data_IF_761219997910
#
_entry.id   IF_761219997910
#
_cell.length_a   1.000
_cell.length_b   1.000
_cell.length_c   1.000
_cell.angle_alpha   90.00
_cell.angle_beta   90.00
_cell.angle_gamma   90.00
#
_symmetry.space_group_name_H-M   'P 1'
#
loop_
_entity.id
_entity.type
_entity.pdbx_description
1 polymer ?
#
# COMPACT_ATOMS: atom_id res chain seq x y z
N UNK A 1 -16.56 -11.43 -38.65
CA UNK A 1 -17.70 -11.41 -38.51
C UNK A 1 -18.10 -10.15 -37.16
N UNK A 2 -19.46 -9.66 -37.50
CA UNK A 2 -19.77 -8.30 -36.97
C UNK A 2 -19.12 -7.54 -35.58
N UNK A 3 -18.37 -6.53 -35.63
CA UNK A 3 -18.36 -5.94 -34.25
C UNK A 3 -19.31 -4.56 -34.60
N UNK A 4 -20.82 -4.52 -33.79
CA UNK A 4 -21.80 -3.78 -33.59
C UNK A 4 -21.48 -2.03 -33.33
N UNK A 5 -22.16 -1.88 -34.28
CA UNK A 5 -22.06 0.44 -34.26
C UNK A 5 -22.03 0.77 -32.97
N UNK A 6 -20.99 0.65 -32.12
CA UNK A 6 -20.58 1.44 -31.08
C UNK A 6 -19.37 2.56 -31.10
N UNK A 7 -19.67 3.66 -31.06
CA UNK A 7 -18.85 4.97 -31.86
C UNK A 7 -17.05 4.61 -31.00
N UNK A 8 -17.05 4.07 -30.17
CA UNK A 8 -15.89 3.64 -29.21
C UNK A 8 -15.64 2.30 -29.27
N UNK A 9 -14.29 1.97 -28.93
CA UNK A 9 -14.31 0.56 -28.76
C UNK A 9 -14.27 -0.11 -27.16
N UNK A 10 -15.40 -1.22 -27.24
CA UNK A 10 -15.02 -1.52 -25.89
C UNK A 10 -14.44 -2.75 -25.68
N UNK A 11 -13.73 -3.46 -25.20
CA UNK A 11 -13.05 -4.87 -25.13
C UNK A 11 -13.36 -5.39 -24.09
N UNK A 12 -14.73 -6.78 -24.13
CA UNK A 12 -15.32 -6.70 -22.81
C UNK A 12 -15.30 -7.75 -21.62
N UNK A 13 -13.75 -8.33 -22.06
CA UNK A 13 -13.29 -9.45 -21.03
C UNK A 13 -11.68 -9.65 -21.43
N UNK A 14 -10.70 -8.27 -21.29
CA UNK A 14 -8.97 -8.28 -21.67
C UNK A 14 -8.68 -9.34 -19.67
N UNK A 15 -7.92 -9.55 -19.84
CA UNK A 15 -7.05 -9.64 -18.82
C UNK A 15 -5.27 -9.34 -19.11
N UNK A 16 -4.85 -8.59 -18.87
CA UNK A 16 -3.85 -7.50 -19.06
C UNK A 16 -2.97 -8.82 -18.64
N UNK A 17 -2.92 -9.18 -17.95
CA UNK A 17 -1.66 -10.21 -17.45
C UNK A 17 -1.62 -11.23 -18.66
N UNK A 18 -1.96 -11.43 -19.80
CA UNK A 18 -2.12 -12.72 -20.14
C UNK A 18 -0.98 -11.88 -22.07
N UNK A 19 -0.91 -10.22 -22.50
CA UNK A 19 -0.38 -9.65 -23.10
C UNK A 19 0.85 -9.01 -22.38
N UNK A 20 0.84 -8.67 -21.16
CA UNK A 20 1.98 -8.22 -20.26
C UNK A 20 2.51 -8.83 -19.48
N UNK A 21 3.85 -9.70 -19.61
CA UNK A 21 4.27 -10.55 -19.05
C UNK A 21 5.10 -10.45 -18.16
N UNK A 22 5.38 -8.74 -18.52
CA UNK A 22 6.79 -8.17 -18.09
C UNK A 22 6.25 -7.02 -16.66
N UNK A 23 6.64 -7.02 -15.35
CA UNK A 23 5.66 -6.26 -14.33
C UNK A 23 6.73 -5.23 -14.50
N UNK A 24 6.54 -3.33 -14.25
CA UNK A 24 7.23 -2.32 -14.71
C UNK A 24 8.21 -2.37 -13.24
N UNK A 25 8.93 -1.93 -13.66
CA UNK A 25 10.29 -1.40 -12.30
C UNK A 25 11.29 -0.40 -12.78
N UNK A 26 11.80 0.52 -12.37
CA UNK A 26 12.61 1.07 -12.38
C UNK A 26 13.64 1.11 -14.02
N UNK A 27 13.63 0.24 -14.44
CA UNK A 27 15.40 -0.40 -15.07
C UNK A 27 14.33 -1.18 -16.32
N UNK A 28 12.88 -1.09 -16.53
CA UNK A 28 12.67 -2.13 -17.41
C UNK A 28 11.63 -1.27 -18.39
N UNK A 29 11.06 0.08 -18.39
CA UNK A 29 10.24 0.26 -19.24
C UNK A 29 10.40 0.60 -20.45
N UNK A 30 11.27 0.41 -21.05
CA UNK A 30 11.43 0.39 -22.60
C UNK A 30 10.48 -1.03 -23.04
N UNK A 31 11.11 -2.05 -22.21
CA UNK A 31 10.64 -3.47 -22.59
C UNK A 31 9.12 -3.79 -22.01
N UNK A 32 8.78 -2.72 -21.11
CA UNK A 32 7.19 -2.81 -20.60
C UNK A 32 6.62 -2.04 -21.43
N UNK A 33 6.80 -0.77 -21.95
CA UNK A 33 6.86 0.21 -23.34
C UNK A 33 5.67 -0.17 -24.61
N UNK A 34 6.87 -1.37 -24.87
CA UNK A 34 6.49 -1.99 -25.85
C UNK A 34 5.19 -2.91 -26.05
N UNK A 35 5.45 -4.30 -24.85
CA UNK A 35 4.09 -5.02 -24.58
C UNK A 35 2.43 -3.98 -24.05
N UNK A 36 3.16 -3.01 -23.50
CA UNK A 36 1.76 -2.05 -23.49
C UNK A 36 0.81 -1.56 -24.73
N UNK A 37 2.05 -0.67 -25.11
CA UNK A 37 1.55 -0.53 -26.78
C UNK A 37 0.82 -1.25 -27.27
N UNK A 38 1.44 -2.46 -27.88
CA UNK A 38 1.29 -3.65 -28.57
C UNK A 38 -0.38 -4.30 -28.23
N UNK A 39 -0.49 -4.07 -26.54
CA UNK A 39 -2.23 -4.56 -26.62
C UNK A 39 -2.93 -3.09 -26.50
N UNK A 40 -1.99 -2.32 -26.48
CA UNK A 40 -3.13 -0.69 -27.01
C UNK A 40 -3.53 -1.38 -28.77
N UNK A 41 -2.45 -1.29 -29.06
CA UNK A 41 -2.82 -0.90 -30.66
C UNK A 41 -3.92 -2.51 -31.07
N UNK A 42 -3.64 -3.67 -30.45
CA UNK A 42 -4.35 -4.66 -30.39
C UNK A 42 -5.89 -4.85 -30.48
N UNK A 43 -5.79 -3.78 -29.67
CA UNK A 43 -7.84 -3.84 -29.26
C UNK A 43 -8.40 -1.88 -29.81
N UNK A 44 -7.22 -1.47 -30.66
CA UNK A 44 -7.64 -0.26 -31.16
C UNK A 44 -7.96 0.94 -30.77
N UNK A 45 -7.52 0.81 -29.56
CA UNK A 45 -7.49 1.88 -28.51
C UNK A 45 -6.27 3.16 -28.45
N UNK A 46 -5.49 2.99 -29.33
CA UNK A 46 -4.93 4.51 -29.99
C UNK A 46 -5.40 5.37 -30.23
N UNK A 47 -6.47 5.57 -30.69
CA UNK A 47 -7.13 7.01 -30.92
C UNK A 47 -7.42 7.62 -29.53
N UNK A 48 -7.49 7.12 -28.55
CA UNK A 48 -7.77 7.74 -27.56
C UNK A 48 -6.11 8.02 -26.15
N UNK A 49 -5.17 7.82 -27.27
CA UNK A 49 -3.58 8.16 -26.69
C UNK A 49 -3.32 9.40 -27.79
N UNK A 50 -3.48 9.04 -29.04
CA UNK A 50 -3.39 10.44 -29.98
C UNK A 50 -4.33 11.32 -30.14
N UNK A 51 -5.56 11.08 -29.33
CA UNK A 51 -6.25 12.63 -29.31
C UNK A 51 -7.38 12.71 -30.45
N UNK A 52 -7.40 11.94 -31.23
CA UNK A 52 -8.49 11.56 -32.25
C UNK A 52 -9.95 11.10 -31.90
N UNK A 53 -10.24 10.81 -30.25
CA UNK A 53 -11.17 11.07 -29.42
C UNK A 53 -11.35 11.90 -28.85
N UNK A 54 -11.94 13.11 -29.50
CA UNK A 54 -12.32 14.22 -28.31
C UNK A 54 -13.22 14.06 -27.34
N UNK A 55 -13.41 14.54 -26.09
CA UNK A 55 -13.77 13.91 -24.95
C UNK A 55 -15.61 14.96 -25.40
N UNK A 56 -16.35 14.44 -25.86
CA UNK A 56 -17.91 15.07 -25.97
C UNK A 56 -18.42 16.13 -24.38
N UNK A 57 -19.09 16.80 -24.70
CA UNK A 57 -19.52 17.53 -23.44
C UNK A 57 -20.75 16.51 -22.61
N UNK A 58 -20.66 16.47 -21.04
CA UNK A 58 -21.16 16.37 -20.00
C UNK A 58 -22.37 16.07 -20.08
N UNK A 59 -22.78 17.46 -20.45
CA UNK A 59 -24.04 17.55 -20.75
C UNK A 59 -24.99 18.06 -21.95
N UNK A 60 -26.05 17.54 -22.24
CA UNK A 60 -26.74 18.60 -23.64
C UNK A 60 -27.32 20.05 -23.47
N UNK A 61 -27.00 20.66 -24.31
CA UNK A 61 -27.58 22.27 -23.98
C UNK A 61 -28.93 22.00 -24.05
N UNK A 62 -29.41 22.58 -23.11
CA UNK A 62 -31.18 23.25 -22.96
C UNK A 62 -31.43 23.53 -24.23
N UNK A 63 -32.87 22.93 -24.80
CA UNK A 63 -33.27 23.27 -25.92
C UNK A 63 -34.16 24.68 -25.69
N UNK A 64 -34.19 25.55 -26.03
CA UNK A 64 -34.85 26.93 -25.82
C UNK A 64 -36.74 26.91 -25.55
N UNK A 65 -36.80 25.62 -25.66
CA UNK A 65 -38.50 25.79 -25.45
C UNK A 65 -39.02 25.59 -23.88
N UNK A 66 -38.32 24.93 -22.92
CA UNK A 66 -39.17 24.64 -21.46
C UNK A 66 -38.39 25.58 -20.58
N UNK A 67 -38.72 26.59 -20.34
CA UNK A 67 -39.05 27.42 -19.39
C UNK A 67 -40.04 26.85 -17.98
N UNK A 68 -39.56 25.78 -17.47
CA UNK A 68 -40.83 25.09 -16.25
C UNK A 68 -39.37 24.58 -15.16
N UNK A 69 -39.88 25.26 -14.15
CA UNK A 69 -39.09 24.48 -12.84
C UNK A 69 -38.66 23.32 -12.72
N UNK A 70 -37.13 23.60 -12.70
CA UNK A 70 -36.40 22.20 -12.13
C UNK A 70 -35.83 20.64 -13.12
N UNK A 71 -35.63 21.46 -14.52
CA UNK A 71 -35.06 20.48 -15.37
C UNK A 71 -33.57 19.94 -15.03
N UNK A 72 -33.18 18.95 -14.52
CA UNK A 72 -32.04 18.71 -14.43
C UNK A 72 -31.17 18.44 -16.21
N UNK A 73 -30.47 18.53 -16.29
CA UNK A 73 -29.45 18.36 -17.29
C UNK A 73 -29.42 17.44 -17.76
N UNK A 74 -30.33 16.99 -18.79
CA UNK A 74 -30.33 15.23 -19.28
C UNK A 74 -28.52 14.89 -19.34
N UNK A 75 -27.83 13.84 -18.87
CA UNK A 75 -26.06 13.06 -19.25
C UNK A 75 -26.36 13.29 -20.63
N UNK A 76 -25.41 13.50 -21.04
CA UNK A 76 -24.97 13.18 -22.55
C UNK A 76 -24.80 11.43 -22.87
N UNK A 77 -25.32 10.62 -23.15
CA UNK A 77 -25.15 9.41 -23.46
C UNK A 77 -23.99 9.04 -23.90
N UNK A 78 -23.27 9.93 -25.06
CA UNK A 78 -21.99 9.69 -25.56
C UNK A 78 -21.11 9.89 -24.75
N UNK A 79 -21.19 10.94 -23.27
CA UNK A 79 -20.35 11.10 -22.88
C UNK A 79 -20.15 9.71 -21.92
N UNK A 80 -21.13 9.05 -21.56
CA UNK A 80 -21.08 8.07 -20.84
C UNK A 80 -20.29 6.52 -21.62
N UNK A 81 -20.92 6.45 -22.59
CA UNK A 81 -20.32 5.54 -23.92
C UNK A 81 -18.61 5.71 -23.76
N UNK A 82 -18.58 7.31 -24.03
CA UNK A 82 -16.80 7.53 -23.81
C UNK A 82 -16.19 7.76 -22.67
N UNK A 83 -16.92 7.49 -22.06
CA UNK A 83 -16.42 7.52 -20.22
C UNK A 83 -15.75 6.07 -19.94
N UNK A 84 -16.93 4.64 -20.08
CA UNK A 84 -16.90 3.32 -20.00
C UNK A 84 -15.36 2.86 -20.90
N UNK A 85 -16.03 3.71 -22.26
CA UNK A 85 -14.61 3.26 -23.23
C UNK A 85 -12.83 3.59 -22.51
N UNK A 86 -13.38 4.67 -22.03
CA UNK A 86 -11.98 5.29 -20.94
C UNK A 86 -11.39 4.88 -20.44
N UNK A 87 -12.81 4.37 -19.02
CA UNK A 87 -12.87 3.73 -17.87
C UNK A 87 -11.91 2.34 -18.03
N UNK A 88 -12.18 1.87 -19.23
CA UNK A 88 -11.63 0.25 -19.56
C UNK A 88 -9.77 0.42 -19.52
N UNK A 89 -9.64 1.71 -20.64
CA UNK A 89 -8.27 1.97 -20.52
C UNK A 89 -7.46 2.56 -19.21
N UNK A 90 -8.17 3.28 -18.35
CA UNK A 90 -7.81 3.89 -17.01
C UNK A 90 -7.53 2.16 -16.12
N UNK A 91 -8.46 1.08 -15.69
CA UNK A 91 -7.99 0.44 -15.08
C UNK A 91 -7.23 -0.43 -16.06
N UNK A 92 -6.79 -0.62 -16.84
CA UNK A 92 -5.51 -1.16 -17.67
C UNK A 92 -4.61 -0.60 -16.88
N UNK A 93 -4.54 0.59 -17.55
CA UNK A 93 -3.60 1.57 -16.91
C UNK A 93 -3.40 1.71 -15.27
N UNK A 94 -4.28 1.44 -14.33
CA UNK A 94 -3.92 1.52 -13.19
C UNK A 94 -4.08 0.42 -12.44
N UNK A 95 -4.36 -0.61 -12.95
CA UNK A 95 -4.23 -2.52 -12.73
C UNK A 95 -2.08 -2.58 -13.17
N UNK A 96 -2.05 -1.69 -14.20
CA UNK A 96 -0.49 -2.12 -14.64
C UNK A 96 0.11 -0.56 -13.48
N UNK A 97 -0.06 0.83 -13.81
CA UNK A 97 0.72 1.48 -12.78
C UNK A 97 0.15 2.09 -11.53
N UNK A 98 -1.17 1.89 -11.00
CA UNK A 98 -1.79 2.42 -9.91
C UNK A 98 -1.74 1.58 -8.87
N UNK A 99 -1.86 0.29 -8.91
CA UNK A 99 -1.70 -0.55 -7.90
C UNK A 99 -0.34 -0.62 -7.52
N UNK A 100 0.79 -0.29 -7.85
CA UNK A 100 1.91 0.19 -7.28
C UNK A 100 2.42 1.75 -6.95
N UNK A 101 2.23 2.44 -8.01
CA UNK A 101 2.72 4.08 -8.06
C UNK A 101 2.58 5.11 -7.70
N UNK A 102 1.21 5.42 -6.96
CA UNK A 102 0.72 6.43 -6.11
C UNK A 102 0.97 5.98 -4.82
N UNK A 103 1.02 4.88 -4.62
CA UNK A 103 1.65 3.93 -2.36
C UNK A 103 2.93 3.74 -2.73
N UNK A 104 3.61 4.04 -3.69
CA UNK A 104 5.46 3.26 -3.90
C UNK A 104 6.26 4.17 -3.34
N UNK A 105 6.55 5.21 -2.92
CA UNK A 105 7.33 6.38 -2.95
C UNK A 105 7.13 7.13 -1.86
N UNK A 106 6.24 7.18 -0.95
CA UNK A 106 6.85 7.58 0.38
C UNK A 106 7.06 6.30 1.17
N UNK A 107 8.52 6.77 0.90
CA UNK A 107 8.90 5.62 2.50
C UNK A 107 8.93 6.08 3.86
N UNK A 108 7.33 5.62 4.05
CA UNK A 108 6.87 6.43 5.39
C UNK A 108 7.58 5.31 6.53
N UNK A 109 9.14 6.28 6.57
CA UNK A 109 10.04 6.78 7.66
C UNK A 109 8.97 6.56 9.13
N UNK A 110 8.78 5.68 10.08
CA UNK A 110 8.47 5.60 11.42
C UNK A 110 8.76 6.32 12.30
N UNK A 111 8.85 7.54 12.59
CA UNK A 111 9.63 8.21 13.39
C UNK A 111 8.29 8.26 14.88
N UNK A 112 9.10 7.64 16.52
CA UNK A 112 8.64 7.58 17.55
C UNK A 112 9.33 8.29 18.49
N UNK A 113 8.69 9.35 19.36
CA UNK A 113 9.19 10.33 19.94
C UNK A 113 10.24 9.97 21.33
N UNK A 114 11.49 10.20 22.03
CA UNK A 114 11.71 9.66 22.97
C UNK A 114 11.27 9.76 24.26
N UNK A 115 10.21 10.96 24.22
CA UNK A 115 9.00 10.92 25.08
C UNK A 115 8.48 11.24 24.77
N UNK A 116 6.81 10.14 25.31
CA UNK A 116 5.40 10.52 25.51
C UNK A 116 4.93 10.33 26.93
N UNK A 117 3.56 11.34 27.06
CA UNK A 117 2.57 11.27 28.01
C UNK A 117 1.62 10.11 27.61
N UNK A 118 1.24 9.20 29.09
CA UNK A 118 0.32 8.18 28.75
C UNK A 118 -0.05 8.00 29.94
N UNK A 119 -0.62 7.08 30.62
CA UNK A 119 -1.26 6.20 31.94
C UNK A 119 -0.12 5.23 32.21
N UNK A 120 0.11 5.75 33.24
CA UNK A 120 1.04 4.45 34.22
C UNK A 120 0.24 3.92 34.91
N UNK A 121 -0.17 2.19 34.82
CA UNK A 121 -0.62 1.13 35.61
C UNK A 121 0.07 1.02 36.70
N UNK A 122 0.93 2.06 37.58
CA UNK A 122 1.82 1.40 38.50
C UNK A 122 0.96 1.89 39.93
N UNK A 123 0.71 1.13 41.02
CA UNK A 123 -0.02 1.44 42.29
C UNK A 123 0.37 3.16 42.61
N UNK A 124 1.55 3.35 42.30
CA UNK A 124 1.91 4.96 43.12
C UNK A 124 1.43 6.25 41.95
N UNK A 125 1.43 5.59 40.96
CA UNK A 125 0.62 6.70 39.46
C UNK A 125 -0.64 6.61 39.13
N UNK A 126 -0.89 6.00 39.02
CA UNK A 126 -2.67 5.67 38.68
C UNK A 126 -2.57 7.00 37.48
N UNK A 127 -1.83 7.71 36.99
CA UNK A 127 -2.04 8.64 36.19
C UNK A 127 -1.51 8.74 34.58
N UNK A 128 -1.68 10.24 34.33
CA UNK A 128 -0.53 9.91 33.03
C UNK A 128 0.47 11.00 33.29
N UNK A 129 1.70 10.10 33.14
CA UNK A 129 2.78 10.52 33.40
C UNK A 129 3.79 10.85 32.37
N UNK A 130 5.30 11.08 31.92
CA UNK A 130 5.62 11.32 31.02
C UNK A 130 6.50 10.39 31.13
N UNK A 131 6.90 9.47 30.12
CA UNK A 131 7.37 8.12 29.45
C UNK A 131 8.72 8.18 28.99
N UNK A 132 9.99 7.70 29.47
CA UNK A 132 11.02 7.36 28.14
C UNK A 132 10.30 6.17 27.29
N UNK A 133 10.75 6.61 25.98
CA UNK A 133 10.53 5.69 24.91
C UNK A 133 11.84 4.91 24.65
N UNK A 134 11.86 3.77 24.71
CA UNK A 134 12.88 2.88 24.50
C UNK A 134 12.39 1.47 23.16
N UNK A 135 13.83 0.94 22.54
CA UNK A 135 13.33 -0.09 21.77
C UNK A 135 13.08 -1.54 22.72
N UNK A 136 12.34 -1.98 22.42
CA UNK A 136 12.71 -3.47 23.40
C UNK A 136 13.72 -4.04 22.29
N UNK A 137 14.33 -4.64 23.19
CA UNK A 137 15.59 -5.77 22.75
C UNK A 137 15.30 -6.89 23.39
N UNK A 138 15.55 -8.17 22.37
CA UNK A 138 15.61 -9.68 23.13
C UNK A 138 17.01 -9.80 23.82
N UNK A 139 16.73 -10.35 25.41
CA UNK A 139 17.93 -10.30 25.81
C UNK A 139 18.54 -12.02 25.49
N UNK A 140 19.66 -12.17 25.34
CA UNK A 140 20.27 -13.78 25.71
C UNK A 140 19.24 -14.75 25.93
N UNK A 141 19.39 -15.93 25.29
CA UNK A 141 18.33 -16.91 25.92
C UNK A 141 19.24 -17.66 26.88
N UNK A 142 18.11 -17.84 28.11
CA UNK A 142 18.43 -18.46 29.60
C UNK A 142 19.07 -20.15 29.12
N UNK A 143 19.96 -20.61 29.66
CA UNK A 143 20.32 -22.24 30.06
C UNK A 143 19.30 -22.77 30.74
N UNK A 144 19.15 -22.25 32.30
CA UNK A 144 18.80 -22.60 33.18
C UNK A 144 16.96 -23.32 32.70
N UNK A 145 16.51 -22.65 31.91
CA UNK A 145 14.79 -22.39 31.84
C UNK A 145 14.82 -23.93 31.08
N UNK A 146 13.28 -24.76 31.80
CA UNK A 146 13.19 -25.78 31.87
C UNK A 146 13.13 -26.47 30.46
N UNK A 147 12.80 -25.79 29.53
CA UNK A 147 12.43 -25.74 28.06
C UNK A 147 13.92 -26.28 26.91
N UNK A 148 14.90 -25.35 27.81
CA UNK A 148 16.51 -25.55 26.85
C UNK A 148 17.10 -26.74 28.00
N UNK A 149 16.79 -27.34 29.17
CA UNK A 149 17.15 -28.14 29.70
C UNK A 149 16.96 -29.51 29.26
N UNK A 150 15.62 -29.99 29.23
CA UNK A 150 15.06 -30.90 28.51
C UNK A 150 15.30 -30.63 27.07
N UNK A 151 15.38 -29.43 26.17
CA UNK A 151 16.10 -29.90 24.35
C UNK A 151 17.49 -30.27 24.44
N UNK A 152 18.24 -29.74 25.60
CA UNK A 152 19.89 -30.09 25.55
C UNK A 152 19.97 -31.84 26.00
N UNK A 153 19.08 -32.26 26.98
CA UNK A 153 18.43 -33.97 27.27
C UNK A 153 18.25 -34.52 26.13
N UNK A 154 17.47 -33.75 25.62
CA UNK A 154 16.99 -34.38 24.09
C UNK A 154 18.21 -34.84 23.37
N UNK A 155 19.00 -33.91 22.60
CA UNK A 155 20.20 -33.62 21.71
C UNK A 155 20.87 -34.33 22.63
N UNK A 156 21.14 -35.16 23.29
CA UNK A 156 22.35 -35.78 23.74
C UNK A 156 22.75 -37.24 23.24
N UNK A 157 23.61 -38.00 23.20
CA UNK A 157 23.85 -39.20 22.57
C UNK A 157 23.92 -38.98 21.00
N UNK A 158 23.64 -40.09 20.77
CA UNK A 158 23.52 -40.54 18.67
C UNK A 158 21.48 -39.98 18.54
N UNK A 159 21.50 -39.84 17.15
CA UNK A 159 20.21 -39.48 16.43
C UNK A 159 20.19 -37.95 15.96
N UNK A 160 20.79 -37.29 15.90
CA UNK A 160 21.53 -35.80 15.17
C UNK A 160 20.11 -34.89 16.02
N UNK A 161 19.48 -34.39 14.84
CA UNK A 161 18.71 -33.34 15.15
C UNK A 161 17.25 -33.46 15.84
N UNK A 162 16.84 -33.51 17.11
CA UNK A 162 15.71 -33.91 17.59
C UNK A 162 14.34 -33.42 17.74
N UNK A 163 14.47 -32.23 16.79
CA UNK A 163 13.56 -30.98 16.75
C UNK A 163 13.76 -30.37 15.34
N UNK A 164 11.96 -29.80 14.94
CA UNK A 164 12.06 -29.76 14.12
C UNK A 164 12.81 -27.93 13.77
N UNK A 165 13.68 -27.61 12.85
CA UNK A 165 13.77 -26.15 12.29
C UNK A 165 13.38 -25.28 11.27
N UNK A 166 12.86 -24.31 11.74
CA UNK A 166 12.07 -23.31 10.63
C UNK A 166 12.81 -23.24 9.63
N UNK A 167 12.65 -23.22 8.24
CA UNK A 167 13.67 -22.90 6.89
C UNK A 167 12.61 -21.86 6.21
N UNK A 168 11.24 -21.94 6.35
CA UNK A 168 10.63 -21.29 5.19
C UNK A 168 9.96 -20.03 5.53
N UNK A 169 10.99 -18.87 6.13
CA UNK A 169 10.67 -17.77 6.50
C UNK A 169 10.07 -16.69 5.65
N UNK A 170 8.66 -15.93 5.63
CA UNK A 170 8.12 -15.49 4.14
C UNK A 170 8.06 -13.62 5.12
N UNK A 171 8.12 -13.81 6.53
CA UNK A 171 7.95 -12.35 6.62
C UNK A 171 9.21 -11.75 6.82
N UNK A 172 9.27 -10.29 6.05
CA UNK A 172 10.69 -9.68 6.28
C UNK A 172 10.83 -8.40 6.97
N UNK A 173 9.99 -8.43 7.70
CA UNK A 173 9.81 -7.32 9.06
C UNK A 173 9.31 -7.60 10.22
N UNK A 174 9.83 -7.48 11.34
CA UNK A 174 9.29 -7.91 12.62
C UNK A 174 8.50 -6.72 13.05
N UNK A 175 7.25 -6.90 14.10
CA UNK A 175 6.51 -6.02 15.06
C UNK A 175 7.31 -5.37 15.97
N UNK A 176 7.86 -4.00 15.68
CA UNK A 176 8.66 -3.50 16.82
C UNK A 176 7.46 -2.84 18.10
N UNK A 177 8.09 -3.27 18.92
CA UNK A 177 8.01 -3.13 20.47
C UNK A 177 8.28 -1.75 21.44
N UNK A 178 7.68 -1.09 21.76
CA UNK A 178 8.26 0.08 22.66
C UNK A 178 7.88 -0.20 24.17
N UNK A 179 9.14 0.46 25.08
CA UNK A 179 9.44 0.35 26.28
C UNK A 179 9.51 1.40 26.84
N UNK A 180 8.58 1.29 27.21
CA UNK A 180 7.58 2.38 28.27
C UNK A 180 7.96 2.60 29.40
N UNK A 181 9.07 4.03 29.82
CA UNK A 181 9.38 3.60 31.38
C UNK A 181 9.08 4.86 31.92
N UNK A 182 8.04 5.14 32.86
CA UNK A 182 7.43 6.26 33.90
C UNK A 182 8.49 6.94 34.62
N UNK A 183 8.85 7.95 34.12
CA UNK A 183 9.75 9.01 35.04
C UNK A 183 9.79 8.78 36.50
N UNK A 184 8.15 8.98 36.93
CA UNK A 184 8.31 8.52 38.44
C UNK A 184 8.56 7.66 38.86
N UNK A 185 7.98 6.67 39.06
CA UNK A 185 7.92 5.41 39.72
C UNK A 185 8.98 3.97 38.92
N UNK A 186 9.57 4.85 37.72
CA UNK A 186 10.52 3.52 37.21
C UNK A 186 9.77 2.32 36.50
N UNK A 187 8.11 2.60 36.72
CA UNK A 187 7.63 0.94 36.25
C UNK A 187 7.88 0.94 34.46
N UNK A 188 7.40 -0.11 34.32
CA UNK A 188 7.85 -0.35 32.95
C UNK A 188 6.83 -0.94 31.98
N UNK A 189 6.36 -0.40 30.92
CA UNK A 189 5.18 -0.82 30.10
C UNK A 189 5.47 -1.39 28.58
N UNK A 190 4.91 -2.72 28.24
CA UNK A 190 5.24 -2.63 26.66
C UNK A 190 4.47 -2.26 25.49
N UNK A 191 4.46 -1.87 25.04
CA UNK A 191 3.29 -1.42 23.49
C UNK A 191 4.01 -1.91 22.11
N UNK A 192 2.98 -2.74 21.62
CA UNK A 192 3.93 -3.58 20.22
C UNK A 192 2.70 -2.03 19.01
N UNK A 193 3.50 -1.98 18.07
CA UNK A 193 3.37 -1.27 16.99
C UNK A 193 2.98 -2.04 15.84
N UNK A 194 2.46 -1.86 14.70
CA UNK A 194 2.41 -2.53 13.62
C UNK A 194 3.73 -2.42 12.93
N UNK A 195 3.94 -3.12 11.85
CA UNK A 195 4.98 -4.00 11.68
C UNK A 195 5.63 -2.45 10.20
N UNK A 196 6.69 -2.36 10.66
CA UNK A 196 7.43 -1.17 9.59
C UNK A 196 8.95 -1.82 9.13
N UNK A 197 8.88 -1.34 7.91
CA UNK A 197 10.71 -1.38 7.37
C UNK A 197 11.32 -0.65 8.00
N UNK A 198 11.44 0.88 8.02
CA UNK A 198 12.16 1.71 8.99
C UNK A 198 11.57 2.13 9.48
N UNK A 199 12.52 2.54 10.90
CA UNK A 199 11.55 2.91 12.27
C UNK A 199 12.55 3.91 12.79
N UNK A 200 12.52 4.82 13.43
CA UNK A 200 13.67 5.88 14.47
C UNK A 200 12.77 6.10 15.82
N UNK A 201 13.87 6.84 16.27
CA UNK A 201 13.24 7.22 17.29
C UNK A 201 13.69 8.41 17.43
N UNK A 202 13.13 9.65 18.13
CA UNK A 202 13.34 11.41 18.03
C UNK A 202 14.21 11.47 16.94
N UNK A 203 13.84 10.91 15.62
CA UNK A 203 13.94 11.84 14.20
C UNK A 203 12.79 13.37 14.48
N UNK A 204 13.45 14.26 13.39
CA UNK A 204 12.89 15.43 12.95
C UNK A 204 11.91 15.22 12.89
N UNK A 205 10.88 16.40 13.52
CA UNK A 205 9.17 16.35 13.00
C UNK A 205 9.11 17.12 11.46
N UNK A 206 8.82 16.24 10.52
CA UNK A 206 8.21 16.67 9.34
C UNK A 206 8.01 18.46 9.52
N UNK A 207 8.05 18.93 8.76
CA UNK A 207 7.66 20.56 8.27
C UNK A 207 6.61 20.80 7.64
N UNK A 208 6.09 21.66 7.93
CA UNK A 208 4.60 21.67 7.38
C UNK A 208 4.73 22.80 5.55
N UNK A 209 4.62 21.82 4.92
CA UNK A 209 4.88 22.43 3.46
C UNK A 209 6.12 23.57 2.97
N UNK A 210 7.34 23.28 3.98
CA UNK A 210 8.47 23.61 2.77
C UNK A 210 8.88 22.90 1.98
N UNK A 211 9.05 23.84 0.49
CA UNK A 211 9.51 23.67 -0.83
C UNK A 211 10.49 23.19 -0.47
N UNK A 212 10.63 21.85 -1.50
CA UNK A 212 11.63 20.68 -1.68
C UNK A 212 12.68 21.20 -2.35
N UNK A 213 13.99 21.57 -1.21
CA UNK A 213 15.68 21.51 -1.50
C UNK A 213 15.60 20.93 -0.57
#
# INVERSE_FOLDING_TARGET
MAASGFKYPYPSNLNVGNFISIKLTQSNFLLWKTQFMDLIESQDMLGFIEGNYPMPERFLPLSSTDVAEGAKAAKNPEFTAYREAADNITEAVIVVECGWITFCLKAHRVNVPKTKKTYCKSKECRKHTLHKVTQYKKGKDSLAVQGKRRYDRKQSGYGGQTKPVFHKKAKTTKKIVLRLQCQGCKHVSQHPIKRCKHFEIGGDKKGKGTSLF
#
